data_IF_271703240818
#
_entry.id   IF_271703240818
#
_cell.length_a   1.000
_cell.length_b   1.000
_cell.length_c   1.000
_cell.angle_alpha   90.00
_cell.angle_beta   90.00
_cell.angle_gamma   90.00
#
_symmetry.space_group_name_H-M   'P 1'
#
loop_
_entity.id
_entity.type
_entity.pdbx_description
1 polymer ?
#
# COMPACT_ATOMS: atom_id res chain seq x y z
N UNK A 1 40.33 7.21 21.37
CA UNK A 1 39.75 6.14 21.72
C UNK A 1 38.74 6.34 22.06
N UNK A 2 38.44 7.60 23.40
CA UNK A 2 36.94 7.59 23.80
C UNK A 2 35.65 7.32 22.86
N UNK A 3 35.99 8.17 21.38
CA UNK A 3 34.89 8.51 20.53
C UNK A 3 34.85 7.13 19.49
N UNK A 4 35.59 6.50 19.23
CA UNK A 4 34.85 5.19 18.61
C UNK A 4 34.39 4.36 18.93
N UNK A 5 34.72 4.32 20.23
CA UNK A 5 33.29 3.70 21.28
C UNK A 5 32.04 4.14 21.20
N UNK A 6 32.20 5.27 21.19
CA UNK A 6 30.75 6.45 21.05
C UNK A 6 30.03 6.44 19.97
N UNK A 7 30.82 6.13 18.83
CA UNK A 7 30.09 5.57 17.11
C UNK A 7 29.61 4.82 17.22
N UNK A 8 30.16 3.66 17.91
CA UNK A 8 29.72 2.10 17.66
C UNK A 8 28.06 2.09 18.42
N UNK A 9 28.16 2.37 19.29
CA UNK A 9 26.93 3.07 20.40
C UNK A 9 25.85 3.62 19.62
N UNK A 10 26.51 4.65 18.75
CA UNK A 10 25.45 5.24 18.07
C UNK A 10 24.86 4.26 16.47
N UNK A 11 25.62 3.49 16.20
CA UNK A 11 25.66 2.74 14.77
C UNK A 11 24.76 1.38 15.43
N UNK A 12 25.06 0.87 16.54
CA UNK A 12 23.87 -0.06 16.75
C UNK A 12 22.48 -0.06 17.54
N UNK A 13 22.26 1.42 18.02
CA UNK A 13 21.03 1.84 18.45
C UNK A 13 20.05 2.34 17.39
N UNK A 14 20.68 2.57 16.05
CA UNK A 14 19.79 3.12 14.89
C UNK A 14 19.51 1.75 14.17
N UNK A 15 19.38 1.19 14.30
CA UNK A 15 19.47 -0.24 13.56
C UNK A 15 17.63 -0.89 13.51
N UNK A 16 17.57 -0.71 15.17
CA UNK A 16 16.13 -1.68 15.19
C UNK A 16 15.27 -1.23 14.88
N UNK A 17 14.02 0.13 14.42
CA UNK A 17 13.08 0.46 14.11
C UNK A 17 12.44 0.67 13.02
N UNK A 18 12.04 -0.44 11.98
CA UNK A 18 11.61 -0.68 10.91
C UNK A 18 10.95 -1.90 10.52
N UNK A 19 10.16 -2.35 11.09
CA UNK A 19 9.31 -3.74 11.03
C UNK A 19 8.08 -2.81 10.56
N UNK A 20 7.72 -2.32 9.10
CA UNK A 20 6.59 -2.14 8.60
C UNK A 20 5.92 -3.05 8.56
N UNK A 21 4.61 -3.43 8.76
CA UNK A 21 4.05 -4.53 8.65
C UNK A 21 2.75 -3.65 7.15
N UNK A 22 3.65 -3.84 6.02
CA UNK A 22 2.90 -3.79 5.01
C UNK A 22 2.02 -4.98 4.68
N UNK A 23 0.76 -5.17 4.57
CA UNK A 23 0.00 -6.28 4.07
C UNK A 23 0.07 -6.55 3.35
N UNK A 24 0.11 -7.83 2.98
CA UNK A 24 0.62 -8.28 1.35
C UNK A 24 -0.33 -8.83 0.51
N UNK A 25 -0.39 -8.87 -0.58
CA UNK A 25 -1.57 -9.92 -1.42
C UNK A 25 -1.22 -11.02 -0.78
N UNK A 26 -0.63 -11.70 -0.39
CA UNK A 26 -0.32 -13.10 0.26
C UNK A 26 -1.20 -13.56 1.34
N UNK A 27 -1.48 -12.55 2.03
CA UNK A 27 -2.97 -12.50 2.85
C UNK A 27 -4.34 -12.87 2.26
N UNK A 28 -4.08 -11.93 1.23
CA UNK A 28 -5.64 -12.29 0.27
C UNK A 28 -5.80 -13.81 -0.06
N UNK A 29 -4.97 -14.11 -0.40
CA UNK A 29 -4.81 -15.37 -1.24
C UNK A 29 -4.67 -16.58 -0.79
N UNK A 30 -5.06 -16.46 0.98
CA UNK A 30 -5.52 -17.28 2.05
C UNK A 30 -7.13 -17.29 2.07
N UNK A 31 -7.62 -15.98 1.84
CA UNK A 31 -9.43 -16.22 1.68
C UNK A 31 -9.89 -16.91 0.74
N UNK A 32 -10.42 -18.02 1.19
CA UNK A 32 -11.53 -19.44 0.62
C UNK A 32 -12.19 -18.67 0.05
N UNK A 33 -13.19 -17.89 0.68
CA UNK A 33 -14.10 -17.66 -0.19
C UNK A 33 -13.86 -16.51 -1.89
N UNK A 34 -13.76 -17.43 -2.73
CA UNK A 34 -13.78 -16.61 -3.94
C UNK A 34 -13.46 -15.06 -4.28
N UNK A 35 -15.16 -14.71 -3.91
CA UNK A 35 -15.03 -13.07 -4.33
C UNK A 35 -15.10 -12.12 -3.29
N UNK A 36 -14.71 -12.32 -1.92
CA UNK A 36 -13.85 -11.80 -0.69
C UNK A 36 -12.44 -11.76 -1.02
N UNK A 37 -11.91 -13.02 -1.49
CA UNK A 37 -10.30 -12.95 -2.03
C UNK A 37 -10.28 -11.89 -3.40
N UNK A 38 -11.24 -12.45 -4.41
CA UNK A 38 -10.61 -11.53 -5.51
C UNK A 38 -11.57 -9.56 -5.31
N UNK A 39 -12.06 -9.42 -4.28
CA UNK A 39 -12.24 -8.26 -3.69
C UNK A 39 -11.38 -7.69 -3.11
N UNK A 40 -10.69 -8.42 -1.83
CA UNK A 40 -8.94 -8.28 -1.20
C UNK A 40 -7.93 -7.87 -2.69
N UNK A 41 -8.12 -8.78 -3.16
CA UNK A 41 -6.88 -8.87 -4.44
C UNK A 41 -7.08 -7.35 -5.05
N UNK A 42 -8.45 -6.87 -5.92
CA UNK A 42 -8.40 -5.80 -6.02
C UNK A 42 -7.96 -4.67 -5.65
N UNK A 43 -8.51 -4.79 -4.21
CA UNK A 43 -8.38 -3.29 -3.22
C UNK A 43 -6.52 -3.38 -3.29
N UNK A 44 -5.78 -4.43 -2.91
CA UNK A 44 -4.61 -3.68 -3.27
C UNK A 44 -3.73 -3.93 -4.66
N UNK A 45 -4.02 -4.60 -5.86
CA UNK A 45 -3.65 -4.20 -7.00
C UNK A 45 -4.02 -2.85 -7.38
N UNK A 46 -5.24 -2.38 -6.78
CA UNK A 46 -5.91 -0.79 -7.47
C UNK A 46 -6.42 -1.36 -9.35
N UNK A 47 -6.79 -2.62 -8.88
CA UNK A 47 -7.27 -3.34 -10.58
C UNK A 47 -8.76 -3.76 -10.33
N UNK A 48 -9.45 -3.31 -11.40
CA UNK A 48 -10.27 -3.70 -11.81
C UNK A 48 -11.31 -5.15 -12.38
N UNK A 49 -9.91 -5.48 -12.98
CA UNK A 49 -9.69 -7.12 -13.48
C UNK A 49 -10.25 -8.46 -12.11
N UNK A 50 -9.96 -8.06 -11.34
CA UNK A 50 -10.17 -8.72 -10.19
C UNK A 50 -11.86 -8.81 -9.51
N UNK A 51 -12.32 -7.64 -9.79
CA UNK A 51 -13.57 -7.29 -9.46
C UNK A 51 -14.66 -7.94 -10.47
N UNK A 52 -14.06 -8.02 -11.75
CA UNK A 52 -14.70 -9.10 -12.74
C UNK A 52 -15.03 -10.38 -12.64
N UNK A 53 -14.02 -11.26 -11.96
CA UNK A 53 -14.19 -12.24 -10.94
C UNK A 53 -15.13 -12.55 -9.84
N UNK A 54 -15.48 -11.15 -9.18
CA UNK A 54 -16.94 -11.38 -8.56
C UNK A 54 -17.95 -11.99 -9.31
N UNK A 55 -18.71 -12.96 -8.60
CA UNK A 55 -20.01 -13.13 -8.96
C UNK A 55 -20.90 -12.55 -8.29
N UNK A 56 -20.93 -12.31 -6.76
CA UNK A 56 -21.99 -11.09 -6.99
C UNK A 56 -22.15 -9.86 -7.43
N UNK A 57 -23.05 -9.63 -7.74
CA UNK A 57 -23.27 -8.17 -8.72
C UNK A 57 -22.98 -6.46 -7.55
N UNK A 58 -23.70 -6.56 -6.51
CA UNK A 58 -23.70 -6.01 -5.37
C UNK A 58 -21.50 -5.41 -4.62
N UNK A 59 -21.12 -6.65 -4.70
CA UNK A 59 -20.07 -6.88 -4.51
C UNK A 59 -19.08 -6.53 -5.30
N UNK A 60 -19.34 -6.73 -6.51
CA UNK A 60 -18.53 -6.21 -8.26
C UNK A 60 -19.00 -4.73 -8.01
N UNK A 61 -20.04 -4.14 -7.78
CA UNK A 61 -20.06 -2.65 -8.03
C UNK A 61 -19.14 -2.35 -7.25
N UNK A 62 -19.40 -2.55 -5.85
CA UNK A 62 -18.64 -1.38 -4.57
C UNK A 62 -17.27 -2.48 -4.97
N UNK A 63 -16.83 -3.36 -5.21
CA UNK A 63 -15.14 -3.19 -5.50
C UNK A 63 -14.38 -2.19 -6.55
N UNK A 64 -15.50 -2.30 -7.81
CA UNK A 64 -15.22 -1.04 -8.90
C UNK A 64 -14.78 0.02 -8.58
N UNK A 65 -15.98 0.42 -7.71
CA UNK A 65 -15.84 2.15 -6.82
C UNK A 65 -14.45 1.83 -5.85
N UNK A 66 -14.37 0.94 -5.24
CA UNK A 66 -12.98 1.32 -4.46
C UNK A 66 -11.78 0.95 -5.39
N UNK A 67 -11.59 0.21 -6.13
CA UNK A 67 -10.93 0.39 -7.08
C UNK A 67 -10.50 2.00 -7.60
N UNK A 68 -11.59 2.37 -8.33
CA UNK A 68 -11.23 3.86 -8.96
C UNK A 68 -10.86 5.28 -7.90
N UNK A 69 -11.43 5.26 -6.44
CA UNK A 69 -10.85 5.59 -5.50
C UNK A 69 -9.65 5.54 -5.18
N UNK A 70 -9.47 4.42 -5.16
CA UNK A 70 -7.32 3.81 -4.59
C UNK A 70 -6.63 3.94 -5.90
N UNK A 71 -7.27 3.79 -6.95
CA UNK A 71 -6.25 4.77 -8.28
C UNK A 71 -6.21 6.28 -8.22
N UNK A 72 -7.19 6.77 -7.61
CA UNK A 72 -7.24 7.85 -7.86
C UNK A 72 -6.18 8.80 -6.60
N UNK A 73 -6.28 8.00 -5.31
CA UNK A 73 -5.39 8.25 -4.60
C UNK A 73 -3.66 8.15 -4.56
N UNK A 74 -3.78 7.04 -5.76
CA UNK A 74 -2.23 6.71 -6.00
C UNK A 74 -2.00 7.46 -6.99
N UNK A 75 -2.61 8.30 -7.65
CA UNK A 75 -2.12 9.00 -8.50
C UNK A 75 -1.82 10.82 -7.75
N UNK A 76 -2.85 11.14 -7.27
CA UNK A 76 -2.37 11.68 -6.42
C UNK A 76 -1.19 11.91 -5.47
N UNK A 77 -0.84 11.05 -5.03
CA UNK A 77 0.48 10.64 -4.20
C UNK A 77 1.39 10.55 -5.41
N UNK A 78 1.50 10.17 -6.38
CA UNK A 78 2.45 10.50 -7.13
C UNK A 78 3.20 11.55 -7.73
N UNK A 79 2.58 12.38 -7.78
CA UNK A 79 1.84 13.92 -8.40
C UNK A 79 2.47 14.53 -6.99
N UNK A 80 1.59 14.40 -6.42
CA UNK A 80 2.46 15.27 -5.07
C UNK A 80 4.11 14.46 -4.61
N UNK A 81 4.50 13.52 -5.03
CA UNK A 81 6.12 12.88 -5.00
C UNK A 81 6.66 13.94 -6.29
N UNK A 82 6.12 13.95 -7.11
CA UNK A 82 6.80 14.74 -7.97
C UNK A 82 6.92 16.20 -8.42
N UNK A 83 5.87 16.52 -7.62
CA UNK A 83 5.95 18.19 -7.46
C UNK A 83 7.91 18.75 -7.21
N UNK A 84 8.07 20.17 -7.95
CA UNK A 84 9.47 20.56 -7.11
C UNK A 84 8.76 21.15 -5.86
N UNK A 85 9.75 21.42 -4.71
CA UNK A 85 9.42 22.23 -3.53
C UNK A 85 9.30 23.39 -3.66
N UNK A 86 9.16 24.32 -4.33
CA UNK A 86 9.07 25.67 -5.28
C UNK A 86 7.47 26.28 -5.16
N UNK A 87 6.38 24.43 -6.33
CA UNK A 87 5.23 25.14 -6.15
C UNK A 87 4.15 24.44 -5.04
N UNK A 88 5.19 23.73 -3.57
CA UNK A 88 4.09 23.95 -2.62
C UNK A 88 3.67 25.02 -1.56
N UNK A 89 4.80 26.33 -1.74
CA UNK A 89 4.69 27.03 -0.83
C UNK A 89 4.04 28.68 -1.62
N UNK A 90 2.80 28.22 -2.73
CA UNK A 90 1.74 29.44 -3.14
C UNK A 90 0.04 29.04 -2.40
#
# INVERSE_FOLDING_TARGET
MRYLFKNIAFALWGFFACHAWAGDMAECAKIEDKDKRNYCMASYAASGTYCDMIKSYEMRRDCMSKVVQKQRELSYKVVRKTKPPEEEAK
#
